data_IF_527415289666
#
_entry.id   IF_527415289666
#
_cell.length_a   1.000
_cell.length_b   1.000
_cell.length_c   1.000
_cell.angle_alpha   90.00
_cell.angle_beta   90.00
_cell.angle_gamma   90.00
#
_symmetry.space_group_name_H-M   'P 1'
#
loop_
_entity.id
_entity.type
_entity.pdbx_description
1 polymer ?
#
# COMPACT_ATOMS: atom_id res chain seq x y z
N UNK A 1 4.57 -9.33 -8.13
CA UNK A 1 3.37 -8.90 -7.40
C UNK A 1 3.31 -7.28 -6.78
N UNK A 2 2.22 -6.65 -7.33
CA UNK A 2 2.33 -5.19 -6.42
C UNK A 2 1.74 -5.28 -5.09
N UNK A 3 2.25 -5.02 -4.02
CA UNK A 3 1.87 -4.46 -2.73
C UNK A 3 1.17 -3.00 -2.37
N UNK A 4 1.00 -2.50 -3.02
CA UNK A 4 0.79 -0.79 -3.33
C UNK A 4 0.23 -0.60 -4.16
N UNK A 5 -1.05 -0.34 -5.04
CA UNK A 5 -1.56 0.25 -6.36
C UNK A 5 -1.84 1.98 -5.54
N UNK A 6 -2.09 3.17 -6.96
CA UNK A 6 -2.43 4.46 -6.44
C UNK A 6 -3.92 4.29 -7.20
N UNK A 7 -4.60 4.82 -6.32
CA UNK A 7 -6.05 5.17 -6.64
C UNK A 7 -5.90 7.07 -7.28
N UNK A 8 -6.69 6.85 -8.33
CA UNK A 8 -7.22 7.66 -8.62
C UNK A 8 -8.60 8.68 -8.27
N UNK A 9 -8.68 9.47 -7.39
CA UNK A 9 -10.08 9.79 -6.82
C UNK A 9 -10.14 11.18 -7.55
N UNK A 10 -9.97 12.37 -8.14
CA UNK A 10 -10.30 12.88 -9.18
C UNK A 10 -8.77 13.59 -10.24
N UNK A 11 -9.12 14.36 -10.91
CA UNK A 11 -8.26 15.69 -11.49
C UNK A 11 -8.90 17.00 -11.70
N UNK A 12 -7.55 18.02 -11.62
CA UNK A 12 -7.58 19.22 -11.78
C UNK A 12 -7.42 19.42 -12.42
N UNK A 13 -8.20 20.60 -12.91
CA UNK A 13 -8.01 21.67 -14.29
C UNK A 13 -6.68 21.77 -15.01
N UNK A 14 -5.49 21.88 -13.72
CA UNK A 14 -4.47 22.05 -14.55
C UNK A 14 -3.67 20.59 -14.99
N UNK A 15 -4.25 19.83 -14.51
CA UNK A 15 -4.00 18.03 -15.02
C UNK A 15 -3.42 17.26 -13.86
N UNK A 16 -3.47 18.31 -12.96
CA UNK A 16 -2.99 17.41 -11.22
C UNK A 16 -3.89 15.82 -10.98
N UNK A 17 -3.01 15.15 -10.66
CA UNK A 17 -4.27 14.13 -10.40
C UNK A 17 -4.28 13.92 -9.23
N UNK A 18 -5.29 13.72 -7.94
CA UNK A 18 -5.29 13.64 -7.00
C UNK A 18 -5.83 11.92 -6.90
N UNK A 19 -5.29 11.64 -5.67
CA UNK A 19 -5.75 10.03 -5.39
C UNK A 19 -4.73 9.88 -3.95
N UNK A 20 -4.97 8.28 -3.86
CA UNK A 20 -4.28 7.95 -2.73
C UNK A 20 -3.72 6.47 -2.55
N UNK A 21 -2.30 6.16 -2.12
CA UNK A 21 -2.14 4.84 -2.26
C UNK A 21 -2.84 4.02 -1.52
N UNK A 22 -3.15 2.96 -1.80
CA UNK A 22 -4.24 1.66 -1.38
C UNK A 22 -3.44 0.34 -1.44
N UNK A 23 -3.27 -0.20 -0.24
CA UNK A 23 -2.64 -1.89 -0.38
C UNK A 23 -3.79 -2.78 -1.52
N UNK A 24 -3.06 -3.54 -1.52
CA UNK A 24 -3.24 -4.66 -2.83
C UNK A 24 -4.20 -6.13 -1.85
N UNK A 25 -3.75 -5.78 -0.57
CA UNK A 25 -3.86 -6.95 -0.03
C UNK A 25 -2.31 -8.34 0.18
N UNK A 26 -1.81 -7.94 -1.12
CA UNK A 26 -0.43 -9.16 -1.28
C UNK A 26 0.42 -8.57 0.32
N UNK A 27 0.52 -10.05 0.58
CA UNK A 27 1.85 -10.39 1.54
C UNK A 27 3.17 -10.37 1.31
N UNK A 28 3.97 -9.22 1.22
CA UNK A 28 5.24 -9.70 0.76
C UNK A 28 5.98 -11.06 1.10
N UNK A 29 6.79 -11.62 0.61
CA UNK A 29 7.54 -12.85 1.00
C UNK A 29 8.86 -12.26 1.69
N UNK A 30 9.53 -11.13 1.72
CA UNK A 30 10.21 -10.59 2.38
C UNK A 30 10.11 -10.15 3.96
N UNK A 31 8.42 -10.49 3.95
CA UNK A 31 7.99 -10.00 5.41
C UNK A 31 8.62 -10.90 6.07
N UNK A 32 9.20 -12.10 5.74
CA UNK A 32 9.83 -13.05 6.82
C UNK A 32 10.47 -12.36 7.51
N UNK A 33 11.54 -12.23 6.09
CA UNK A 33 13.15 -11.69 6.87
C UNK A 33 12.72 -10.54 7.32
N UNK A 34 12.63 -9.72 7.19
CA UNK A 34 12.07 -8.51 8.32
C UNK A 34 11.57 -8.73 9.64
N UNK A 35 10.93 -9.80 9.66
CA UNK A 35 10.37 -10.22 10.85
C UNK A 35 11.46 -11.12 11.75
N UNK A 36 12.55 -11.96 10.91
CA UNK A 36 13.78 -12.45 11.35
C UNK A 36 14.46 -11.32 11.49
N UNK A 37 14.88 -10.34 11.25
CA UNK A 37 15.32 -8.75 11.67
C UNK A 37 15.06 -8.40 12.76
N UNK A 38 13.68 -9.07 13.35
CA UNK A 38 13.35 -8.26 14.33
C UNK A 38 12.33 -6.94 14.01
N UNK A 39 12.17 -6.70 13.03
CA UNK A 39 11.22 -5.58 12.20
C UNK A 39 9.43 -6.13 12.21
N UNK A 40 8.94 -5.70 13.29
CA UNK A 40 7.88 -6.43 12.77
C UNK A 40 6.60 -4.77 12.33
N UNK A 41 5.91 -5.78 11.03
CA UNK A 41 5.33 -4.26 10.81
C UNK A 41 3.89 -4.92 11.04
N UNK A 42 2.83 -4.15 11.31
CA UNK A 42 1.54 -4.14 11.44
C UNK A 42 0.67 -5.22 10.04
N UNK A 43 0.29 -5.91 10.50
CA UNK A 43 -0.69 -6.72 9.12
C UNK A 43 -1.82 -5.76 8.58
N UNK A 44 -2.08 -4.83 9.30
CA UNK A 44 -3.09 -3.70 9.37
C UNK A 44 -2.46 -3.21 7.45
N UNK A 45 -1.49 -2.65 7.21
CA UNK A 45 -0.55 -1.85 6.57
C UNK A 45 -0.66 -2.47 4.69
N UNK A 46 -1.35 -4.14 4.65
CA UNK A 46 -1.36 -4.87 3.73
C UNK A 46 -2.97 -4.78 3.68
N UNK A 47 -3.62 -4.38 4.40
CA UNK A 47 -5.36 -4.54 4.45
C UNK A 47 -5.69 -3.24 3.13
N UNK A 48 -6.26 -4.17 2.49
CA UNK A 48 -6.92 -3.61 0.78
C UNK A 48 -8.38 -2.58 1.54
N UNK A 49 -8.65 -3.05 2.78
CA UNK A 49 -10.21 -1.80 2.99
C UNK A 49 -9.96 -0.33 3.18
N UNK A 50 -8.32 -0.17 3.48
CA UNK A 50 -8.37 1.38 4.14
C UNK A 50 -7.41 2.14 3.08
N UNK A 51 -7.45 3.07 2.68
CA UNK A 51 -6.35 3.84 1.77
C UNK A 51 -5.16 4.08 2.78
N UNK A 52 -3.59 4.09 2.42
CA UNK A 52 -2.58 4.61 3.31
C UNK A 52 -2.18 5.96 3.91
#
# INVERSE_FOLDING_TARGET
>A
QEIFKFVRTSTSEDGTVHGHFQATGVRPRFLSDLVARGIKIPGSYFDPSQPL
#
